data_IF_095158031745
#
_entry.id   IF_095158031745
#
_cell.length_a   1.000
_cell.length_b   1.000
_cell.length_c   1.000
_cell.angle_alpha   90.00
_cell.angle_beta   90.00
_cell.angle_gamma   90.00
#
_symmetry.space_group_name_H-M   'P 1'
#
loop_
_entity.id
_entity.type
_entity.pdbx_description
1 polymer ?
#
# COMPACT_ATOMS: atom_id res chain seq x y z
N UNK A 1 5.49 13.10 -42.26
CA UNK A 1 4.94 13.82 -41.51
C UNK A 1 3.99 12.76 -40.68
N UNK A 2 4.80 11.95 -39.61
CA UNK A 2 4.07 11.75 -38.25
C UNK A 2 2.74 11.28 -38.20
N UNK A 3 2.74 10.09 -38.05
CA UNK A 3 1.94 9.16 -36.66
C UNK A 3 3.18 8.49 -35.36
N UNK A 4 2.72 9.53 -34.96
CA UNK A 4 3.28 9.41 -33.49
C UNK A 4 2.10 8.36 -32.34
N UNK A 5 3.12 6.59 -32.64
CA UNK A 5 2.78 5.60 -31.66
C UNK A 5 2.82 6.51 -30.57
N UNK A 6 1.75 6.89 -29.97
CA UNK A 6 1.84 7.16 -28.38
C UNK A 6 1.97 5.83 -28.00
N UNK A 7 3.16 5.18 -28.03
CA UNK A 7 2.88 4.16 -26.80
C UNK A 7 2.88 4.55 -25.43
N UNK A 8 1.51 4.87 -24.99
CA UNK A 8 0.59 4.21 -24.37
C UNK A 8 0.99 3.39 -23.36
N UNK A 9 2.85 3.15 -22.44
CA UNK A 9 2.62 2.08 -22.46
C UNK A 9 2.21 2.58 -20.58
N UNK A 10 1.21 1.15 -20.39
CA UNK A 10 0.63 1.25 -18.95
C UNK A 10 1.88 1.41 -18.05
N UNK A 11 1.86 2.82 -17.28
CA UNK A 11 3.30 2.61 -16.57
C UNK A 11 3.03 1.55 -15.60
N UNK A 12 2.18 0.90 -15.36
CA UNK A 12 2.02 0.06 -14.20
C UNK A 12 2.10 -1.10 -14.10
N UNK A 13 3.18 -1.69 -13.74
CA UNK A 13 3.38 -3.89 -14.36
C UNK A 13 2.26 -4.66 -13.37
N UNK A 14 1.48 -3.94 -13.22
CA UNK A 14 0.37 -4.75 -11.64
C UNK A 14 -1.23 -4.12 -11.93
N UNK A 15 -2.00 -4.72 -11.76
CA UNK A 15 -3.28 -4.49 -11.50
C UNK A 15 -3.45 -4.10 -9.75
N UNK A 16 -4.41 -3.13 -10.06
CA UNK A 16 -4.60 -2.64 -8.45
C UNK A 16 -5.77 -2.78 -7.94
N UNK A 17 -6.55 -3.81 -7.19
CA UNK A 17 -7.55 -3.85 -6.70
C UNK A 17 -7.90 -2.70 -5.43
N UNK A 18 -8.85 -2.24 -5.87
CA UNK A 18 -9.88 -1.11 -4.59
C UNK A 18 -10.25 -2.43 -3.67
N UNK A 19 -9.70 -1.96 -2.42
CA UNK A 19 -10.11 -2.61 -0.98
C UNK A 19 -10.92 -1.83 -0.31
N UNK A 20 -10.44 -0.64 -0.04
CA UNK A 20 -10.89 0.14 0.94
C UNK A 20 -11.18 -0.77 2.19
N UNK A 21 -10.12 -1.24 2.37
CA UNK A 21 -10.18 -2.41 3.45
C UNK A 21 -9.24 -1.55 5.15
N UNK A 22 -9.84 -2.28 6.19
CA UNK A 22 -8.90 -1.69 7.65
C UNK A 22 -7.80 -2.62 7.60
N UNK A 23 -6.34 -1.86 8.07
CA UNK A 23 -5.05 -2.80 8.05
C UNK A 23 -4.49 -1.74 9.21
N UNK A 24 -3.90 -3.04 9.56
CA UNK A 24 -2.57 -2.40 10.76
C UNK A 24 -1.44 -2.61 10.34
N UNK A 25 -0.91 -1.95 10.35
CA UNK A 25 0.16 -0.77 10.02
C UNK A 25 1.51 -0.99 11.85
N UNK A 26 2.61 -1.82 11.55
CA UNK A 26 3.25 -2.05 12.38
C UNK A 26 4.74 -1.08 12.30
N UNK A 27 5.12 -0.12 13.17
CA UNK A 27 6.34 0.33 12.76
C UNK A 27 6.90 0.21 14.50
N UNK A 28 8.17 0.30 14.20
CA UNK A 28 8.66 0.42 15.49
C UNK A 28 8.30 0.02 16.74
N UNK A 29 7.48 -1.36 16.64
CA UNK A 29 6.70 -2.30 17.54
C UNK A 29 5.04 -1.18 17.97
N UNK A 30 5.01 -0.35 17.19
CA UNK A 30 3.82 0.45 17.23
C UNK A 30 2.96 -0.39 16.94
N UNK A 31 1.62 -0.67 16.98
CA UNK A 31 0.35 -0.75 15.89
C UNK A 31 -0.30 0.54 16.14
N UNK A 32 -0.93 0.43 14.75
CA UNK A 32 -1.29 2.08 13.98
C UNK A 32 -2.56 1.21 13.21
N UNK A 33 -3.74 1.86 13.37
CA UNK A 33 -4.79 2.00 12.63
C UNK A 33 -4.61 2.13 11.15
N UNK A 34 -4.79 2.13 9.90
CA UNK A 34 -4.96 2.66 9.19
C UNK A 34 -6.35 2.07 7.88
N UNK A 35 -5.88 2.75 6.73
CA UNK A 35 -7.00 2.16 5.52
C UNK A 35 -5.86 1.62 4.46
N UNK A 36 -5.99 0.33 3.69
CA UNK A 36 -5.75 0.39 2.50
C UNK A 36 -6.67 0.49 1.79
N UNK A 37 -6.43 1.75 0.43
CA UNK A 37 -7.37 2.02 -0.38
C UNK A 37 -6.81 1.30 -1.61
N UNK A 38 -6.06 0.71 -2.03
CA UNK A 38 -5.54 -0.57 -3.54
C UNK A 38 -4.68 -0.95 -2.72
N UNK A 39 -4.17 -2.13 -3.54
CA UNK A 39 -4.01 -3.37 -3.16
C UNK A 39 -3.63 -3.93 -4.48
N UNK A 40 -2.14 -4.26 -4.66
CA UNK A 40 -1.45 -5.43 -5.83
C UNK A 40 -0.61 -6.36 -5.08
N UNK A 41 -0.02 -7.15 -6.08
CA UNK A 41 0.93 -7.73 -5.68
C UNK A 41 2.55 -8.02 -5.53
N UNK A 42 2.32 -6.37 -5.63
CA UNK A 42 4.22 -5.63 -5.64
C UNK A 42 3.76 -4.59 -4.70
N UNK A 43 2.73 -4.06 -3.81
CA UNK A 43 2.71 -2.55 -3.31
C UNK A 43 1.08 -2.86 -2.83
N UNK A 44 0.75 -1.10 -2.27
CA UNK A 44 -0.32 -1.15 -1.68
C UNK A 44 -0.70 0.62 -1.12
N UNK A 45 -1.78 1.31 -1.58
CA UNK A 45 -2.07 2.65 -1.28
C UNK A 45 -2.71 2.71 0.08
N UNK A 46 -1.94 3.39 1.07
CA UNK A 46 -2.65 3.28 2.50
C UNK A 46 -3.24 4.95 3.32
N UNK A 47 -4.11 5.00 3.73
CA UNK A 47 -4.20 6.34 4.17
C UNK A 47 -4.34 6.21 5.74
N UNK A 48 -3.13 6.98 6.49
CA UNK A 48 -2.60 6.56 7.97
C UNK A 48 -3.27 7.93 8.67
N UNK A 49 -3.23 7.82 10.02
CA UNK A 49 -3.37 9.06 10.70
C UNK A 49 -2.37 9.76 11.16
N UNK A 50 -1.35 9.50 10.90
CA UNK A 50 0.17 9.80 10.78
C UNK A 50 0.79 9.93 10.30
N UNK A 51 2.25 10.97 10.28
CA UNK A 51 2.92 10.72 9.37
C UNK A 51 4.18 9.91 9.62
N UNK A 52 4.24 9.86 8.48
CA UNK A 52 5.44 8.55 8.07
C UNK A 52 6.57 9.31 6.79
N UNK A 53 7.76 8.45 6.92
CA UNK A 53 8.59 8.71 5.80
C UNK A 53 9.42 8.44 4.67
N UNK A 54 9.36 8.07 3.70
CA UNK A 54 9.79 7.43 2.63
C UNK A 54 11.31 6.41 2.96
N UNK A 55 11.25 5.40 2.98
CA UNK A 55 12.56 4.96 3.28
C UNK A 55 12.13 3.97 4.65
N UNK A 56 10.83 4.46 5.08
CA UNK A 56 10.42 3.58 6.74
C UNK A 56 9.80 2.58 6.20
N UNK A 57 10.70 1.38 7.17
CA UNK A 57 9.91 -0.18 6.90
C UNK A 57 8.78 -0.07 7.83
N UNK A 58 7.75 -0.80 7.23
CA UNK A 58 6.55 -1.30 7.83
C UNK A 58 5.96 -2.86 7.60
N UNK A 59 5.91 -3.22 9.02
CA UNK A 59 4.92 -4.37 9.00
C UNK A 59 3.35 -4.73 8.55
N UNK A 60 2.72 -5.11 7.55
CA UNK A 60 1.50 -4.49 7.39
C UNK A 60 0.36 -6.02 7.55
N UNK A 61 -0.41 -5.47 8.48
CA UNK A 61 -1.70 -6.86 8.58
C UNK A 61 -2.67 -6.75 8.00
N UNK A 62 -3.37 -7.04 7.25
CA UNK A 62 -4.89 -7.17 6.47
C UNK A 62 -5.93 -8.43 7.21
N UNK A 63 -6.63 -8.11 8.04
CA UNK A 63 -6.84 -9.23 8.33
C UNK A 63 -8.33 -10.09 7.60
N UNK A 64 -8.66 -11.28 7.22
CA UNK A 64 -9.72 -11.83 7.00
C UNK A 64 -10.81 -12.15 7.52
N UNK A 65 -11.87 -11.43 6.97
CA UNK A 65 -12.90 -12.03 8.10
C UNK A 65 -13.66 -13.69 7.43
N UNK A 66 -13.36 -13.98 6.37
CA UNK A 66 -13.28 -15.33 5.87
C UNK A 66 -12.40 -16.10 6.14
N UNK A 67 -13.42 -17.34 6.64
CA UNK A 67 -12.61 -18.46 7.43
C UNK A 67 -11.71 -19.57 6.61
N UNK A 68 -11.59 -19.11 5.38
CA UNK A 68 -10.84 -19.70 4.45
C UNK A 68 -10.22 -18.90 3.28
N UNK A 69 -9.55 -18.11 4.14
CA UNK A 69 -8.26 -16.81 3.15
C UNK A 69 -7.89 -16.51 4.59
N UNK A 70 -6.48 -16.77 4.61
CA UNK A 70 -5.69 -15.76 5.60
C UNK A 70 -5.84 -14.52 4.96
N UNK A 71 -5.28 -13.64 6.50
CA UNK A 71 -5.32 -12.26 6.31
C UNK A 71 -3.71 -12.38 5.46
N UNK A 72 -3.59 -11.62 5.13
CA UNK A 72 -2.36 -10.51 4.74
C UNK A 72 -1.76 -10.10 5.47
N UNK A 73 -0.90 -10.63 5.63
CA UNK A 73 1.00 -9.58 6.38
C UNK A 73 1.99 -9.96 5.44
N UNK A 74 2.54 -8.79 5.77
CA UNK A 74 4.07 -8.43 4.50
C UNK A 74 4.71 -7.12 4.73
N UNK A 75 6.41 -7.58 4.64
CA UNK A 75 7.34 -6.46 4.87
C UNK A 75 7.37 -5.71 3.67
N UNK A 76 6.90 -3.96 4.13
CA UNK A 76 7.31 -3.51 2.89
C UNK A 76 7.67 -2.10 3.52
N UNK A 77 8.06 -1.15 2.26
CA UNK A 77 8.89 -0.17 2.74
C UNK A 77 7.78 1.30 1.89
N UNK A 78 7.88 2.42 2.97
CA UNK A 78 7.53 3.76 1.92
C UNK A 78 8.37 4.20 1.11
N UNK A 79 7.59 4.10 0.14
CA UNK A 79 8.56 4.61 -1.82
C UNK A 79 7.98 5.80 -1.59
N UNK A 80 6.63 6.67 -0.72
CA UNK A 80 5.80 7.82 -0.89
C UNK A 80 5.29 8.09 0.08
N UNK A 81 5.04 9.48 0.55
CA UNK A 81 4.14 10.33 1.49
C UNK A 81 3.95 11.21 1.22
N UNK A 82 2.56 11.45 1.04
CA UNK A 82 1.92 12.85 1.38
C UNK A 82 0.74 13.22 2.32
N UNK A 83 0.88 14.17 2.10
CA UNK A 83 0.26 14.73 3.54
C UNK A 83 -1.39 15.16 2.71
N UNK A 84 -2.71 14.72 3.29
CA UNK A 84 -4.01 14.09 2.91
C UNK A 84 -4.80 14.48 4.33
N UNK A 85 -5.75 15.10 3.75
CA UNK A 85 -6.79 15.06 5.31
C UNK A 85 -6.74 15.08 6.45
N UNK A 86 -5.71 15.49 7.40
CA UNK A 86 -4.57 15.66 8.61
C UNK A 86 -4.29 13.97 8.68
N UNK A 87 -3.86 13.52 7.81
CA UNK A 87 -2.94 12.14 7.96
C UNK A 87 -2.02 12.47 6.67
N UNK A 88 -1.87 11.24 6.24
CA UNK A 88 -0.63 10.75 5.29
C UNK A 88 -1.63 9.50 4.23
N UNK A 89 -1.48 9.92 2.97
CA UNK A 89 -1.72 8.86 2.16
C UNK A 89 0.32 8.34 1.85
N UNK A 90 0.11 7.11 1.95
CA UNK A 90 1.29 6.36 1.94
C UNK A 90 1.16 5.89 0.48
N UNK A 91 2.36 5.33 -0.33
CA UNK A 91 2.70 4.20 -1.29
C UNK A 91 3.50 3.23 -0.83
N UNK A 92 3.39 2.00 -0.79
CA UNK A 92 4.10 0.84 0.24
C UNK A 92 4.65 0.19 -1.11
N UNK A 93 5.68 -0.60 -1.15
CA UNK A 93 6.35 -1.23 -1.82
C UNK A 93 6.27 -2.88 -1.08
N UNK A 94 5.62 -3.72 -1.32
CA UNK A 94 5.95 -4.73 -0.49
C UNK A 94 7.41 -5.99 -1.24
N UNK A 95 8.17 -5.60 0.07
CA UNK A 95 9.44 -6.45 0.26
C UNK A 95 9.13 -7.58 0.50
N UNK A 96 8.18 -8.29 1.17
CA UNK A 96 8.19 -9.96 1.55
C UNK A 96 6.41 -10.66 1.78
N UNK A 97 6.29 -11.08 1.74
CA UNK A 97 4.80 -11.60 2.31
C UNK A 97 5.04 -12.63 3.07
N UNK A 98 4.71 -13.06 4.49
CA UNK A 98 4.66 -14.23 5.31
C UNK A 98 3.55 -14.96 5.71
#
# INVERSE_FOLDING_TARGET
>A
MSRTDQDYSEKRDYIRMRVDADVTLIHAGLEISATCLDLSGSGMQVAAPRAFKAGDQLLVRIDSDHPALRGLEAETEVVWARDDNGGQRLGLQILKMT
#
